data_IF_861275903104
#
_entry.id   IF_861275903104
#
_cell.length_a   1.000
_cell.length_b   1.000
_cell.length_c   1.000
_cell.angle_alpha   90.00
_cell.angle_beta   90.00
_cell.angle_gamma   90.00
#
_symmetry.space_group_name_H-M   'P 1'
#
loop_
_entity.id
_entity.type
_entity.pdbx_description
1 polymer ?
#
# COMPACT_ATOMS: atom_id res chain seq x y z
N UNK A 1 -25.53 22.57 -15.31
CA UNK A 1 -23.70 22.37 -15.98
C UNK A 1 -23.50 21.00 -15.76
N UNK A 2 -23.28 20.15 -16.88
CA UNK A 2 -23.24 18.71 -16.30
C UNK A 2 -21.44 18.63 -16.25
N UNK A 3 -21.02 18.17 -15.10
CA UNK A 3 -20.36 17.58 -14.32
C UNK A 3 -18.93 16.77 -15.14
N UNK A 4 -19.17 16.64 -16.51
CA UNK A 4 -18.13 15.60 -17.52
C UNK A 4 -17.40 16.42 -18.00
N UNK A 5 -17.40 18.12 -18.09
CA UNK A 5 -17.20 19.16 -18.85
C UNK A 5 -15.59 19.60 -17.74
N UNK A 6 -15.31 19.43 -16.91
CA UNK A 6 -14.55 20.19 -15.75
C UNK A 6 -13.13 19.41 -16.27
N UNK A 7 -13.66 17.58 -15.71
CA UNK A 7 -12.34 16.59 -16.05
C UNK A 7 -11.70 16.55 -16.94
N UNK A 8 -12.06 16.43 -18.15
CA UNK A 8 -11.28 16.82 -19.49
C UNK A 8 -10.72 17.94 -20.10
N UNK A 9 -10.91 19.29 -19.30
CA UNK A 9 -10.18 20.21 -19.10
C UNK A 9 -8.86 20.33 -18.45
N UNK A 10 -8.80 19.60 -17.49
CA UNK A 10 -7.36 19.37 -16.54
C UNK A 10 -6.53 18.57 -17.34
N UNK A 11 -7.36 17.54 -17.95
CA UNK A 11 -6.36 16.29 -18.80
C UNK A 11 -5.39 17.19 -19.51
N UNK A 12 -6.02 17.79 -20.94
CA UNK A 12 -5.63 18.90 -22.04
C UNK A 12 -4.73 20.07 -21.00
N UNK A 13 -4.37 20.93 -19.87
CA UNK A 13 -3.91 21.73 -19.92
C UNK A 13 -2.62 21.08 -19.12
N UNK A 14 -3.06 19.98 -18.06
CA UNK A 14 -1.85 18.82 -17.83
C UNK A 14 -0.91 18.91 -18.85
N UNK A 15 -1.44 18.20 -20.18
CA UNK A 15 -0.76 17.50 -21.15
C UNK A 15 0.00 18.99 -22.15
N UNK A 16 -0.54 20.19 -22.06
CA UNK A 16 0.02 21.35 -22.59
C UNK A 16 0.97 21.60 -21.56
N UNK A 17 0.38 21.88 -20.95
CA UNK A 17 2.02 22.30 -19.61
C UNK A 17 3.40 21.23 -20.09
N UNK A 18 2.71 19.85 -19.66
CA UNK A 18 3.77 18.92 -20.61
C UNK A 18 4.81 18.97 -21.79
N UNK A 19 4.13 19.54 -22.80
CA UNK A 19 4.75 19.87 -24.04
C UNK A 19 5.98 20.99 -23.77
N UNK A 20 6.24 21.97 -23.03
CA UNK A 20 6.59 23.18 -23.22
C UNK A 20 8.67 23.16 -22.22
N UNK A 21 8.37 22.35 -21.76
CA UNK A 21 9.60 21.55 -20.70
C UNK A 21 10.17 20.62 -20.64
N UNK A 22 10.65 19.59 -21.40
CA UNK A 22 10.86 17.86 -21.21
C UNK A 22 12.17 18.19 -20.96
N UNK A 23 12.34 18.51 -19.65
CA UNK A 23 13.62 17.47 -18.60
C UNK A 23 13.01 15.99 -19.07
N UNK A 24 13.81 14.76 -19.18
CA UNK A 24 13.48 13.64 -19.45
C UNK A 24 13.02 13.18 -17.78
N UNK A 25 11.50 13.35 -17.53
CA UNK A 25 11.06 12.61 -16.15
C UNK A 25 11.52 10.84 -16.10
N UNK A 26 12.62 10.69 -15.01
CA UNK A 26 12.37 9.53 -14.96
C UNK A 26 11.41 8.71 -14.58
N UNK A 27 11.50 7.25 -14.21
CA UNK A 27 10.61 6.26 -13.96
C UNK A 27 10.10 6.80 -12.07
N UNK A 28 11.18 7.55 -11.78
CA UNK A 28 11.10 7.70 -10.52
C UNK A 28 10.28 9.01 -10.07
N UNK A 29 10.58 9.85 -11.42
CA UNK A 29 9.38 11.16 -11.40
C UNK A 29 8.24 10.79 -11.82
N UNK A 30 7.74 9.65 -12.62
CA UNK A 30 6.82 9.68 -12.94
C UNK A 30 6.20 8.68 -12.22
N UNK A 31 6.60 8.06 -11.22
CA UNK A 31 6.34 7.16 -10.02
C UNK A 31 5.99 8.42 -8.77
N UNK A 32 6.55 9.44 -8.56
CA UNK A 32 5.95 10.81 -7.71
C UNK A 32 4.72 11.57 -8.42
N UNK A 33 4.67 11.32 -9.39
CA UNK A 33 3.51 12.34 -10.12
C UNK A 33 2.14 11.67 -10.02
N UNK A 34 2.48 10.01 -10.08
CA UNK A 34 1.52 9.02 -10.02
C UNK A 34 0.68 8.75 -8.89
N UNK A 35 1.64 9.01 -7.48
CA UNK A 35 1.56 9.73 -5.98
C UNK A 35 1.31 11.10 -5.53
N UNK A 36 1.79 12.11 -6.38
CA UNK A 36 1.33 13.51 -5.49
C UNK A 36 0.18 13.43 -6.11
N UNK A 37 -0.67 13.34 -6.92
CA UNK A 37 -2.03 12.88 -6.88
C UNK A 37 -2.71 12.21 -6.32
N UNK A 38 -2.26 11.92 -5.29
CA UNK A 38 -3.44 11.39 -3.88
C UNK A 38 -3.31 11.09 -2.47
N UNK A 39 -2.80 11.42 -1.49
CA UNK A 39 -2.40 12.07 -0.35
C UNK A 39 -1.13 11.10 0.38
N UNK A 40 -0.09 11.74 0.40
CA UNK A 40 0.81 11.47 1.06
C UNK A 40 0.89 10.11 1.98
N UNK A 41 -0.01 10.19 2.64
CA UNK A 41 -0.48 9.04 3.87
C UNK A 41 -1.42 7.72 3.59
N UNK A 42 -1.12 7.58 2.15
CA UNK A 42 -1.90 6.38 1.52
C UNK A 42 -1.03 5.45 2.10
N UNK A 43 -1.82 4.24 2.63
CA UNK A 43 -0.26 2.84 2.67
C UNK A 43 -1.48 1.74 1.99
N UNK A 44 -0.58 1.29 1.53
CA UNK A 44 -0.95 -0.23 0.69
C UNK A 44 -0.44 -1.46 0.92
N UNK A 45 -1.28 -2.32 1.07
CA UNK A 45 -0.71 -3.64 2.20
C UNK A 45 -0.81 -4.74 0.75
N UNK A 46 0.00 -6.11 1.16
CA UNK A 46 -0.65 -7.22 0.61
C UNK A 46 -2.31 -7.87 1.04
N UNK A 47 -3.13 -7.56 0.59
CA UNK A 47 -3.79 -8.99 1.13
C UNK A 47 -4.19 -10.07 -0.02
N UNK A 48 -4.61 -10.93 1.11
CA UNK A 48 -4.54 -12.43 0.19
C UNK A 48 -4.54 -13.65 1.32
N UNK A 49 -5.26 -14.57 1.01
CA UNK A 49 -5.10 -15.88 1.40
C UNK A 49 -4.57 -17.01 0.53
N UNK A 50 -3.59 -17.60 1.91
CA UNK A 50 -3.02 -19.09 1.19
C UNK A 50 -3.67 -19.96 0.71
N UNK A 51 -5.10 -20.32 1.20
CA UNK A 51 -6.08 -21.36 1.09
C UNK A 51 -6.35 -21.38 0.19
N UNK A 52 -5.94 -19.74 -0.69
CA UNK A 52 -7.07 -19.97 -2.03
C UNK A 52 -6.10 -19.54 -3.08
N UNK A 53 -4.57 -19.32 -2.40
CA UNK A 53 -3.54 -18.63 -3.25
C UNK A 53 -3.98 -16.93 -4.20
N UNK A 54 -4.88 -16.85 -3.66
CA UNK A 54 -5.29 -15.29 -4.03
C UNK A 54 -4.30 -14.43 -3.11
N UNK A 55 -3.48 -13.44 -4.01
CA UNK A 55 -3.08 -12.32 -3.39
C UNK A 55 -3.12 -10.96 -4.15
N UNK A 56 -2.99 -9.84 -3.80
CA UNK A 56 -3.78 -8.70 -4.49
C UNK A 56 -2.79 -7.40 -3.50
N UNK A 57 -3.06 -6.15 -4.25
CA UNK A 57 -2.75 -5.38 -3.28
C UNK A 57 -3.59 -4.51 -3.23
N UNK A 58 -4.18 -3.63 -1.91
CA UNK A 58 -5.18 -3.01 -1.63
C UNK A 58 -4.65 -2.09 -0.88
N UNK A 59 -5.31 -0.76 -1.25
CA UNK A 59 -4.85 0.61 -0.62
C UNK A 59 -5.97 1.15 1.13
N UNK A 60 -5.49 1.10 1.82
CA UNK A 60 -6.01 1.01 3.43
C UNK A 60 -6.43 2.44 3.45
N UNK A 61 -7.57 2.37 3.78
CA UNK A 61 -9.01 3.65 3.62
C UNK A 61 -8.31 4.77 4.70
N UNK A 62 -7.48 4.82 5.54
CA UNK A 62 -6.69 5.26 6.29
C UNK A 62 -5.67 6.13 6.51
N UNK A 63 -4.97 6.48 6.43
CA UNK A 63 -3.65 6.66 6.60
C UNK A 63 -3.05 6.84 7.98
N UNK A 64 -3.46 6.23 8.93
CA UNK A 64 -3.29 5.32 10.07
C UNK A 64 -3.22 4.27 9.92
N UNK A 65 -3.51 3.29 9.03
CA UNK A 65 -3.96 2.26 8.63
C UNK A 65 -2.36 1.32 8.82
N UNK A 66 -2.41 0.23 8.76
CA UNK A 66 -1.60 -0.65 9.38
C UNK A 66 -1.45 -1.93 7.87
N UNK A 67 -0.43 -2.46 7.55
CA UNK A 67 -0.76 -3.72 7.15
C UNK A 67 -0.66 -4.66 8.42
N UNK A 68 -0.82 -6.15 8.38
CA UNK A 68 -1.40 -7.07 9.10
C UNK A 68 -1.02 -8.44 8.17
N UNK A 69 -0.26 -9.47 8.59
CA UNK A 69 -0.51 -10.68 8.37
C UNK A 69 -0.71 -11.61 9.82
N UNK A 70 -1.19 -12.75 9.12
CA UNK A 70 -1.39 -14.09 9.78
C UNK A 70 -1.20 -15.44 9.31
N UNK A 71 -0.13 -16.49 10.16
CA UNK A 71 0.62 -17.17 9.64
C UNK A 71 0.52 -18.69 10.60
N UNK A 72 0.36 -19.66 9.85
CA UNK A 72 0.73 -20.65 10.54
C UNK A 72 1.26 -22.18 10.33
N UNK A 73 2.50 -22.23 10.91
CA UNK A 73 3.82 -22.83 10.56
C UNK A 73 4.35 -21.67 9.23
N UNK A 74 5.09 -22.30 7.83
CA UNK A 74 5.84 -21.54 7.06
C UNK A 74 4.88 -20.99 5.92
N UNK A 75 3.10 -20.76 6.69
CA UNK A 75 2.18 -20.19 5.42
C UNK A 75 1.11 -19.10 5.88
N UNK A 76 1.65 -17.92 5.38
CA UNK A 76 0.79 -16.87 5.83
C UNK A 76 -0.72 -17.75 5.06
N UNK A 77 -1.33 -17.15 6.40
CA UNK A 77 -2.84 -17.90 6.13
C UNK A 77 -3.88 -16.71 5.50
N UNK A 78 -3.48 -14.92 5.95
CA UNK A 78 -4.35 -14.01 5.72
C UNK A 78 -3.26 -12.97 6.07
N UNK A 79 -3.56 -11.85 5.02
CA UNK A 79 -2.98 -10.17 5.36
C UNK A 79 -4.16 -9.33 4.95
N UNK A 80 -3.83 -8.24 4.84
CA UNK A 80 -4.12 -6.84 4.43
C UNK A 80 -3.76 -5.53 5.26
N UNK A 81 -5.18 -4.87 5.13
CA UNK A 81 -5.19 -3.73 5.76
C UNK A 81 -5.63 -4.32 7.54
N UNK A 82 -5.07 -3.51 8.72
CA UNK A 82 -5.28 -3.48 10.25
C UNK A 82 -5.41 -2.18 10.72
N UNK A 83 -6.49 -1.71 10.96
CA UNK A 83 -7.01 -0.70 11.69
C UNK A 83 -7.45 -0.88 13.41
N UNK A 84 -6.69 -1.95 13.74
CA UNK A 84 -7.00 -2.89 15.32
C UNK A 84 -5.64 -1.62 15.99
N UNK A 85 -6.24 -1.89 17.61
CA UNK A 85 -5.61 -0.75 18.50
C UNK A 85 -4.29 -0.60 18.93
N UNK A 86 -3.54 -2.11 18.39
CA UNK A 86 -2.31 -2.44 18.90
C UNK A 86 -1.12 -1.77 18.58
N UNK A 87 -0.25 -1.40 19.26
CA UNK A 87 1.11 -0.68 18.31
C UNK A 87 1.74 -1.68 17.80
N UNK A 88 1.82 -1.23 16.42
CA UNK A 88 2.52 -2.02 14.97
C UNK A 88 3.63 -1.60 14.71
N UNK A 89 4.72 -2.15 14.10
CA UNK A 89 6.00 -2.21 14.04
C UNK A 89 6.12 -1.11 13.22
N UNK A 90 7.38 -0.27 13.16
CA UNK A 90 7.35 1.12 12.15
C UNK A 90 7.59 0.37 10.74
N UNK A 91 8.40 -0.92 11.11
CA UNK A 91 9.52 -0.90 9.34
C UNK A 91 9.08 -2.23 8.79
N UNK A 92 9.01 -3.61 9.56
CA UNK A 92 8.63 -4.24 8.80
C UNK A 92 7.31 -5.66 9.94
N UNK A 93 6.98 -6.79 9.32
CA UNK A 93 6.15 -7.67 9.95
C UNK A 93 6.86 -7.95 10.97
N UNK A 94 6.80 -8.06 12.13
CA UNK A 94 7.45 -9.05 13.04
C UNK A 94 6.63 -9.94 14.15
N UNK A 95 6.90 -11.36 14.36
CA UNK A 95 6.35 -11.82 15.59
C UNK A 95 6.94 -12.24 16.42
N UNK A 96 6.92 -12.15 17.65
CA UNK A 96 7.84 -12.56 18.62
C UNK A 96 7.29 -13.77 19.07
N UNK A 97 6.24 -14.63 19.07
CA UNK A 97 5.91 -16.20 19.51
C UNK A 97 6.43 -16.50 18.60
N UNK A 98 6.42 -17.13 19.30
CA UNK A 98 6.90 -18.87 18.00
C UNK A 98 6.09 -20.15 18.10
N UNK A 99 4.85 -19.85 18.67
CA UNK A 99 3.52 -20.67 18.52
C UNK A 99 3.35 -20.78 16.70
N UNK A 100 2.40 -21.84 16.84
CA UNK A 100 1.93 -22.69 16.17
C UNK A 100 0.91 -21.44 15.07
N UNK A 101 0.36 -20.51 15.57
CA UNK A 101 -0.58 -19.34 14.89
C UNK A 101 0.27 -17.94 15.27
N UNK A 102 0.84 -17.43 14.57
CA UNK A 102 1.65 -16.11 14.45
C UNK A 102 0.77 -14.88 13.60
N UNK A 103 0.81 -14.22 14.07
CA UNK A 103 0.15 -12.44 14.01
C UNK A 103 1.36 -11.05 13.84
N UNK A 104 1.61 -10.77 12.83
CA UNK A 104 2.10 -9.03 13.00
C UNK A 104 1.25 -8.26 12.52
N UNK A 105 1.68 -6.99 12.61
CA UNK A 105 1.26 -6.32 12.20
C UNK A 105 2.23 -4.56 12.26
N UNK A 106 2.71 -3.32 11.05
CA UNK A 106 3.65 -2.96 10.60
C UNK A 106 2.73 -1.51 9.80
N UNK A 107 3.44 -0.40 9.88
CA UNK A 107 2.77 0.91 9.64
C UNK A 107 3.16 1.06 8.13
N UNK A 108 4.50 0.11 7.29
CA UNK A 108 4.65 0.92 5.92
C UNK A 108 4.01 0.35 4.89
N UNK A 109 3.55 1.18 3.46
CA UNK A 109 3.25 0.09 2.70
C UNK A 109 3.99 -1.21 2.37
N UNK A 110 3.68 -2.43 2.10
CA UNK A 110 3.76 -3.15 1.44
C UNK A 110 4.70 -3.87 2.84
N UNK A 111 5.09 -3.57 4.24
CA UNK A 111 6.12 -3.81 5.47
C UNK A 111 5.25 -5.21 5.44
N UNK A 112 4.22 -5.94 4.95
CA UNK A 112 3.65 -7.64 5.77
C UNK A 112 3.53 -8.64 4.03
N UNK A 113 4.96 -7.77 3.27
CA UNK A 113 5.38 -8.92 2.00
C UNK A 113 6.48 -9.77 2.63
N UNK A 114 7.17 -9.16 3.35
CA UNK A 114 8.64 -10.24 4.43
C UNK A 114 8.46 -10.11 5.87
N UNK A 115 8.36 -11.07 6.24
CA UNK A 115 8.22 -11.28 7.63
C UNK A 115 9.65 -11.91 8.05
N UNK A 116 9.75 -10.85 9.42
CA UNK A 116 10.89 -11.10 10.19
C UNK A 116 10.57 -11.91 11.09
N UNK A 117 11.73 -13.44 11.79
CA UNK A 117 11.70 -13.43 12.80
C UNK A 117 12.62 -13.64 14.17
N UNK A 118 12.11 -13.86 15.46
CA UNK A 118 13.49 -13.89 16.04
C UNK A 118 13.27 -14.88 17.29
#
# INVERSE_FOLDING_TARGET
MKPRTLVTLFIVVIAIAHAANFKRLTKDDLWKLLISGGEEDAVFCRRGDSNTQFFETVQCRSSEASCYNYWKGDRVIYGGCWDGSEECHETACISSTKDELRFCCCKRSFCNEMILEF
#
